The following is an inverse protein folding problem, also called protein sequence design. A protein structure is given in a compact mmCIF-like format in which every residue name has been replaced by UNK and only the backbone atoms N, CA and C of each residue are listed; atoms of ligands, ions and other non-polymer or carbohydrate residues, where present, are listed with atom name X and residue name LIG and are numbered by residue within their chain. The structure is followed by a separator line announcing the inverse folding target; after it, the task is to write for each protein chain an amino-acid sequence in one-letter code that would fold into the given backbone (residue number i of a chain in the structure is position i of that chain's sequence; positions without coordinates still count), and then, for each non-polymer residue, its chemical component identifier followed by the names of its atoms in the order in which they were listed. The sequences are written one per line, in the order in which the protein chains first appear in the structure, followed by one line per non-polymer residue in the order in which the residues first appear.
data_IF_280311023401
#
_entry.id   IF_280311023401
#
_cell.length_a   1.000
_cell.length_b   1.000
_cell.length_c   1.000
_cell.angle_alpha   90.00
_cell.angle_beta   90.00
_cell.angle_gamma   90.00
#
_symmetry.space_group_name_H-M   'P 1'
#
loop_
_entity.id
_entity.type
_entity.pdbx_description
1 polymer ?
#
# COMPACT_ATOMS: atom_id res chain seq x y z
N UNK A 1 -41.14 17.75 -2.74
CA UNK A 1 -39.79 18.04 -2.82
C UNK A 1 -38.97 17.52 -2.52
N UNK A 2 -38.25 17.16 -3.70
CA UNK A 2 -37.20 15.56 -3.61
C UNK A 2 -36.32 15.69 -2.60
N UNK A 3 -35.98 15.11 -1.19
CA UNK A 3 -34.36 15.04 -0.39
C UNK A 3 -33.49 14.64 -1.07
N UNK A 4 -32.90 14.97 -1.66
CA UNK A 4 -31.02 15.03 -2.17
C UNK A 4 -30.65 14.12 -1.42
N UNK A 5 -30.71 12.61 -1.74
CA UNK A 5 -29.85 11.62 -1.11
C UNK A 5 -28.57 11.68 -1.09
N UNK A 6 -28.36 12.77 -1.77
CA UNK A 6 -26.36 12.99 -1.98
C UNK A 6 -25.70 13.08 -0.55
N UNK A 7 -24.89 12.59 -0.07
CA UNK A 7 -24.26 13.20 0.87
C UNK A 7 -22.91 12.82 0.64
N UNK A 8 -22.11 13.78 0.77
CA UNK A 8 -21.05 14.61 0.14
C UNK A 8 -19.97 14.14 1.21
N UNK A 9 -19.05 13.34 1.73
CA UNK A 9 -18.63 12.74 2.80
C UNK A 9 -17.23 12.85 2.24
N UNK A 10 -16.24 13.76 2.50
CA UNK A 10 -15.08 14.37 1.99
C UNK A 10 -13.92 13.36 3.07
N UNK A 11 -13.58 11.97 2.56
CA UNK A 11 -12.43 11.36 3.17
C UNK A 11 -10.48 11.81 2.70
N UNK A 12 -10.48 12.57 3.98
CA UNK A 12 -8.78 12.66 3.83
C UNK A 12 -8.30 11.42 3.85
N UNK A 13 -6.97 10.38 2.90
CA UNK A 13 -6.80 9.44 3.53
C UNK A 13 -5.23 9.84 3.35
N UNK A 14 -4.74 9.77 4.54
CA UNK A 14 -3.29 9.95 4.32
C UNK A 14 -2.53 8.84 4.05
N UNK A 15 -2.29 8.22 2.58
CA UNK A 15 -1.67 6.67 2.28
C UNK A 15 -0.04 6.84 2.53
N UNK A 16 0.30 5.99 3.37
CA UNK A 16 1.73 5.54 3.42
C UNK A 16 1.41 4.43 2.79
N UNK A 17 2.55 3.80 2.09
CA UNK A 17 2.66 2.62 0.92
C UNK A 17 4.33 2.23 1.28
N UNK A 18 4.82 1.02 2.09
CA UNK A 18 5.91 1.12 1.19
C UNK A 18 6.06 -0.51 0.49
N UNK A 19 6.85 -0.41 -0.41
CA UNK A 19 7.06 -1.93 -1.25
C UNK A 19 8.05 -2.30 -0.47
N UNK A 20 8.38 -3.38 0.11
CA UNK A 20 9.35 -4.36 0.63
C UNK A 20 9.32 -5.25 1.27
N UNK A 21 10.50 -5.79 1.95
CA UNK A 21 10.17 -7.16 2.81
C UNK A 21 10.02 -6.79 4.18
N UNK A 22 9.16 -7.25 4.77
CA UNK A 22 9.12 -7.22 6.69
C UNK A 22 9.90 -8.51 6.52
N UNK A 23 11.00 -7.61 7.85
CA UNK A 23 11.40 -8.76 8.59
C UNK A 23 10.80 -10.00 9.31
N UNK A 24 12.00 -10.77 10.00
CA UNK A 24 11.58 -11.68 10.37
C UNK A 24 10.89 -11.23 11.85
N UNK A 25 11.17 -10.43 12.77
CA UNK A 25 11.15 -9.67 13.68
C UNK A 25 10.14 -8.78 13.88
N UNK A 26 9.37 -7.98 12.86
CA UNK A 26 8.73 -7.58 12.07
C UNK A 26 8.47 -5.75 12.60
N UNK A 27 10.11 -5.41 12.83
CA UNK A 27 10.46 -4.50 13.38
C UNK A 27 10.96 -3.79 12.19
N UNK A 28 11.49 -3.95 10.73
CA UNK A 28 12.39 -3.63 9.71
C UNK A 28 11.63 -3.68 8.76
N UNK A 29 11.08 -2.62 8.09
CA UNK A 29 10.90 -3.08 6.26
C UNK A 29 12.42 -2.30 5.59
N UNK A 30 12.51 -3.60 4.79
CA UNK A 30 13.88 -3.04 3.94
C UNK A 30 13.13 -2.80 2.35
N UNK A 31 13.35 -2.12 1.75
CA UNK A 31 12.97 -1.82 0.49
C UNK A 31 13.82 -0.90 -0.06
N UNK A 32 13.93 -0.92 -1.52
CA UNK A 32 15.19 -0.12 -2.34
C UNK A 32 14.75 1.02 -2.82
N UNK A 33 15.31 2.49 -2.65
CA UNK A 33 15.27 3.80 -2.71
C UNK A 33 15.24 4.24 -4.32
N UNK A 34 15.24 5.07 -4.75
CA UNK A 34 15.49 5.83 -5.52
C UNK A 34 16.45 5.66 -6.57
N UNK A 35 17.61 5.86 -5.72
CA UNK A 35 19.27 5.29 -5.83
C UNK A 35 19.62 4.08 -5.49
N UNK A 36 18.88 2.92 -5.92
CA UNK A 36 18.94 1.27 -6.14
C UNK A 36 19.88 1.49 -5.06
N UNK A 37 19.67 1.71 -3.84
CA UNK A 37 20.14 1.21 -2.60
C UNK A 37 19.04 0.74 -1.80
N UNK A 38 19.42 -0.36 -1.15
CA UNK A 38 18.78 -1.05 0.01
C UNK A 38 18.75 -0.44 1.25
N UNK A 39 17.81 0.29 2.12
CA UNK A 39 17.14 0.72 2.78
C UNK A 39 15.97 0.16 3.95
N UNK A 40 16.46 0.34 5.24
CA UNK A 40 15.44 -0.52 6.62
C UNK A 40 15.13 1.06 6.83
N UNK A 41 13.35 0.69 6.87
CA UNK A 41 12.72 1.55 7.61
C UNK A 41 12.02 0.81 8.84
N UNK A 42 11.82 1.34 9.68
CA UNK A 42 11.30 0.72 11.45
C UNK A 42 10.08 1.08 10.57
N UNK A 43 8.77 0.44 10.32
CA UNK A 43 7.51 0.19 10.96
C UNK A 43 7.11 0.85 12.16
N UNK A 44 7.58 0.98 13.17
CA UNK A 44 7.15 1.99 13.94
C UNK A 44 7.47 3.63 13.60
N UNK A 45 8.67 3.97 12.93
CA UNK A 45 8.78 5.15 12.59
C UNK A 45 7.64 5.55 11.35
N UNK A 46 6.87 4.83 10.68
CA UNK A 46 5.83 4.47 9.64
C UNK A 46 4.41 4.82 10.55
N UNK A 47 4.56 4.32 11.35
CA UNK A 47 3.66 4.59 12.16
C UNK A 47 3.37 6.10 13.65
N UNK A 48 4.74 6.29 13.52
CA UNK A 48 4.79 7.85 14.32
C UNK A 48 3.58 9.00 13.81
N UNK A 49 3.18 8.65 12.47
CA UNK A 49 2.75 9.80 11.74
C UNK A 49 1.17 9.76 12.12
N UNK A 50 0.66 8.59 13.01
CA UNK A 50 -0.95 8.37 13.50
C UNK A 50 -0.73 8.24 14.58
N UNK A 51 0.29 8.30 15.73
CA UNK A 51 -0.48 8.65 17.03
C UNK A 51 -1.21 9.47 17.68
N UNK A 52 -2.04 8.66 18.32
CA UNK A 52 -3.72 9.44 19.06
C UNK A 52 -4.60 9.80 18.07
N UNK A 53 -4.35 8.48 16.87
CA UNK A 53 -5.71 8.78 15.90
C UNK A 53 -6.12 7.42 15.93
N UNK A 54 -7.29 7.55 15.64
CA UNK A 54 -8.25 6.64 15.39
C UNK A 54 -8.12 6.13 13.84
N UNK A 55 -6.95 4.30 13.78
CA UNK A 55 -7.07 4.20 12.27
C UNK A 55 -7.40 2.67 12.63
N UNK A 56 -7.69 2.03 10.98
CA UNK A 56 -7.77 1.21 10.59
C UNK A 56 -6.18 0.62 9.75
N UNK A 57 -6.07 -0.42 10.44
CA UNK A 57 -4.77 -1.34 9.83
C UNK A 57 -4.70 -2.47 9.13
N UNK A 58 -4.39 -2.46 7.83
CA UNK A 58 -3.87 -3.54 7.27
C UNK A 58 -3.10 -3.86 6.59
N UNK A 59 -2.29 -5.18 6.61
CA UNK A 59 -1.18 -5.95 6.00
C UNK A 59 -1.51 -6.92 5.11
N UNK A 60 -0.93 -6.56 3.71
CA UNK A 60 -1.68 -7.29 3.03
C UNK A 60 -0.09 -7.77 2.01
N UNK A 61 -0.48 -9.31 1.89
CA UNK A 61 1.45 -9.65 0.99
C UNK A 61 0.82 -9.29 -0.48
N UNK A 62 1.57 -9.00 -1.53
CA UNK A 62 1.78 -9.11 -2.91
C UNK A 62 2.08 -10.48 -2.92
N UNK A 63 1.96 -11.30 -3.04
CA UNK A 63 2.08 -12.42 -3.57
C UNK A 63 2.15 -11.98 -5.66
N UNK A 64 2.74 -11.97 -6.41
CA UNK A 64 3.04 -11.99 -7.60
C UNK A 64 2.22 -12.49 -8.67
N UNK A 65 1.08 -12.94 -8.38
CA UNK A 65 0.35 -14.25 -8.41
C UNK A 65 -0.84 -13.57 -9.35
N UNK A 66 -1.15 -12.04 -9.66
CA UNK A 66 -2.00 -11.30 -10.33
C UNK A 66 -1.46 -10.40 -11.69
N UNK A 67 -0.22 -11.05 -12.20
CA UNK A 67 -0.16 -10.90 -13.60
C UNK A 67 -0.32 -11.71 -14.79
N UNK A 68 -1.27 -12.51 -15.02
CA UNK A 68 -2.21 -12.74 -15.81
C UNK A 68 -2.48 -11.51 -17.17
N UNK A 69 -1.78 -11.14 -17.77
CA UNK A 69 -1.92 -10.22 -18.99
C UNK A 69 -2.58 -11.18 -19.71
N UNK A 70 -3.49 -10.99 -19.27
CA UNK A 70 -4.51 -11.60 -20.90
C UNK A 70 -4.53 -10.24 -21.52
N UNK A 71 -3.88 -10.24 -22.86
CA UNK A 71 -3.85 -9.30 -24.13
C UNK A 71 -4.20 -10.30 -24.73
N UNK A 72 -5.23 -10.70 -25.19
CA UNK A 72 -6.24 -11.80 -26.62
C UNK A 72 -4.94 -10.86 -28.02
N UNK A 73 -5.12 -11.74 -29.05
CA UNK A 73 -4.84 -11.86 -30.57
C UNK A 73 -2.95 -11.45 -30.94
N UNK A 74 -3.10 -13.16 -31.90
CA UNK A 74 -2.50 -13.69 -33.10
C UNK A 74 -0.91 -12.89 -33.10
N UNK A 75 -0.11 -14.40 -33.77
CA UNK A 75 0.46 -14.24 -34.25
C UNK A 75 0.96 -15.33 -34.89
N UNK A 76 0.73 -16.56 -35.43
CA UNK A 76 1.09 -17.52 -36.53
C UNK A 76 2.53 -18.01 -35.66
N UNK A 77 2.61 -19.57 -35.59
CA UNK A 77 3.34 -20.39 -36.48
C UNK A 77 2.49 -21.65 -36.68
#
# INVERSE_FOLDING_TARGET
MAKSKLSFKRNIIDKLSVKGVLSEDGTFITYTDENDAEQNVKVSDLLNAFINQPIEFGVSLKSDEDLDLVTSEEVDE
#
